data_IF_237282460258
#
_entry.id   IF_237282460258
#
_cell.length_a   1.000
_cell.length_b   1.000
_cell.length_c   1.000
_cell.angle_alpha   90.00
_cell.angle_beta   90.00
_cell.angle_gamma   90.00
#
_symmetry.space_group_name_H-M   'P 1'
#
loop_
_entity.id
_entity.type
_entity.pdbx_description
1 polymer ?
#
# COMPACT_ATOMS: atom_id res chain seq x y z
N UNK A 1 -25.61 6.86 11.70
CA UNK A 1 -24.88 6.13 11.08
C UNK A 1 -24.76 4.77 10.80
N UNK A 2 -25.39 3.99 10.37
CA UNK A 2 -25.29 2.79 10.46
C UNK A 2 -24.26 1.78 9.17
N UNK A 3 -22.89 1.48 10.07
CA UNK A 3 -22.33 0.97 9.59
C UNK A 3 -22.07 -0.31 8.72
N UNK A 4 -22.74 -0.05 7.31
CA UNK A 4 -22.55 -0.96 6.25
C UNK A 4 -21.90 -2.03 6.71
N UNK A 5 -21.98 -3.31 7.07
CA UNK A 5 -21.51 -4.82 7.39
C UNK A 5 -20.77 -5.13 6.12
N UNK A 6 -19.83 -4.56 5.49
CA UNK A 6 -19.39 -5.66 4.27
C UNK A 6 -19.02 -6.37 4.20
N UNK A 7 -19.55 -7.70 3.83
CA UNK A 7 -19.20 -9.10 3.83
C UNK A 7 -17.60 -8.82 3.23
N UNK A 8 -16.88 -9.08 4.43
CA UNK A 8 -15.76 -9.42 4.39
C UNK A 8 -15.06 -10.72 3.37
N UNK A 9 -15.25 -10.47 1.81
CA UNK A 9 -14.54 -11.47 1.16
C UNK A 9 -12.90 -12.01 0.93
N UNK A 10 -12.72 -12.94 1.26
CA UNK A 10 -11.31 -13.60 1.22
C UNK A 10 -11.37 -14.41 0.15
N UNK A 11 -10.69 -13.85 -1.09
CA UNK A 11 -10.65 -14.98 -1.96
C UNK A 11 -9.31 -14.86 -2.47
N UNK A 12 -9.01 -16.03 -3.20
CA UNK A 12 -7.58 -16.07 -3.48
C UNK A 12 -7.43 -15.29 -4.63
N UNK A 13 -6.11 -14.79 -4.70
CA UNK A 13 -5.52 -14.04 -5.92
C UNK A 13 -5.67 -14.41 -6.98
N UNK A 14 -6.82 -13.85 -8.25
CA UNK A 14 -6.75 -13.71 -9.49
C UNK A 14 -5.73 -13.77 -10.38
N UNK A 15 -5.23 -13.70 -11.96
CA UNK A 15 -4.37 -13.24 -12.38
C UNK A 15 -4.48 -11.76 -12.82
N UNK A 16 -5.10 -11.33 -12.48
CA UNK A 16 -5.69 -9.93 -13.31
C UNK A 16 -5.27 -9.13 -11.69
N UNK A 17 -5.12 -9.85 -9.97
CA UNK A 17 -5.00 -8.93 -9.02
C UNK A 17 -3.87 -9.41 -8.69
N UNK A 18 -3.03 -10.15 -9.40
CA UNK A 18 -1.35 -10.78 -9.30
C UNK A 18 -1.02 -9.52 -10.29
N UNK A 19 -0.88 -8.98 -11.62
CA UNK A 19 -0.72 -8.22 -12.15
C UNK A 19 -0.71 -6.21 -11.44
N UNK A 20 -2.38 -6.31 -10.78
CA UNK A 20 -2.40 -5.05 -9.94
C UNK A 20 -1.33 -5.05 -8.95
N UNK A 21 -0.93 -6.30 -8.10
CA UNK A 21 0.07 -5.94 -6.92
C UNK A 21 1.47 -5.71 -7.74
N UNK A 22 1.81 -6.64 -8.78
CA UNK A 22 3.16 -5.73 -9.30
C UNK A 22 3.18 -4.30 -9.29
N UNK A 23 2.28 -3.89 -10.08
CA UNK A 23 2.00 -2.72 -10.82
C UNK A 23 2.30 -1.79 -9.37
N UNK A 24 1.26 -1.81 -8.76
CA UNK A 24 1.05 -1.19 -7.16
C UNK A 24 2.35 -0.97 -6.45
N UNK A 25 3.28 -2.36 -5.99
CA UNK A 25 4.13 -2.41 -5.68
C UNK A 25 5.41 -1.55 -6.07
N UNK A 26 5.88 -1.40 -7.90
CA UNK A 26 6.09 -0.40 -8.53
C UNK A 26 6.38 0.83 -8.44
N UNK A 27 4.70 1.24 -7.80
CA UNK A 27 4.93 2.26 -7.73
C UNK A 27 5.09 3.07 -6.18
N UNK A 28 4.92 2.25 -5.54
CA UNK A 28 5.19 2.27 -3.81
C UNK A 28 6.72 2.07 -3.48
N UNK A 29 7.00 1.33 -4.57
CA UNK A 29 8.77 1.77 -4.61
C UNK A 29 9.50 3.06 -4.71
N UNK A 30 8.83 3.45 -6.05
CA UNK A 30 9.30 4.94 -6.60
C UNK A 30 8.91 5.77 -5.51
N UNK A 31 7.94 6.06 -4.53
CA UNK A 31 7.07 6.52 -3.67
C UNK A 31 8.69 6.77 -2.05
N UNK A 32 8.86 5.15 -1.97
CA UNK A 32 9.93 5.29 -0.78
C UNK A 32 11.33 5.66 -1.52
N UNK A 33 11.86 5.33 -2.93
CA UNK A 33 12.86 6.24 -2.99
C UNK A 33 13.11 7.92 -3.18
N UNK A 34 11.83 7.93 -3.50
CA UNK A 34 11.24 9.73 -3.23
C UNK A 34 11.63 10.15 -2.15
N UNK A 35 11.45 8.97 -1.27
CA UNK A 35 10.54 9.33 0.80
C UNK A 35 12.65 9.66 1.06
N UNK A 36 13.60 8.60 0.39
CA UNK A 36 14.91 8.62 0.89
C UNK A 36 15.43 9.82 0.22
N UNK A 37 15.30 10.15 -0.48
CA UNK A 37 16.07 11.37 -1.28
C UNK A 37 15.54 12.83 -0.55
N UNK A 38 14.15 12.77 -0.48
CA UNK A 38 13.44 14.25 0.05
C UNK A 38 13.72 14.21 1.34
N UNK A 39 13.57 13.01 2.12
CA UNK A 39 13.71 12.73 3.89
C UNK A 39 13.89 12.21 4.18
N UNK A 40 15.36 11.61 4.33
CA UNK A 40 16.43 10.50 4.91
C UNK A 40 15.81 9.91 6.03
N UNK A 41 15.97 10.43 7.21
CA UNK A 41 15.26 9.75 8.26
C UNK A 41 13.77 8.90 8.10
N UNK A 42 12.37 9.20 7.56
CA UNK A 42 11.79 8.61 6.79
C UNK A 42 12.15 7.72 5.85
N UNK A 43 12.88 8.11 4.86
CA UNK A 43 12.91 7.21 4.18
C UNK A 43 13.49 5.95 4.42
N UNK A 44 15.01 5.92 5.09
CA UNK A 44 15.26 5.12 6.13
C UNK A 44 14.29 4.63 7.02
N UNK A 45 13.74 4.76 7.71
CA UNK A 45 12.32 3.84 8.02
C UNK A 45 11.97 2.85 7.20
N UNK A 46 11.31 3.71 6.27
CA UNK A 46 10.63 3.26 5.20
C UNK A 46 11.15 1.65 4.75
N UNK A 47 12.68 1.85 4.36
CA UNK A 47 13.58 0.74 3.45
C UNK A 47 13.25 -0.68 4.65
N UNK A 48 13.32 -0.42 6.20
CA UNK A 48 13.25 -1.24 6.91
C UNK A 48 11.34 -2.08 6.81
N UNK A 49 10.99 -1.41 6.53
CA UNK A 49 9.23 -2.11 5.96
C UNK A 49 8.93 -2.95 4.73
N UNK A 50 8.73 -4.11 4.81
CA UNK A 50 8.65 -4.85 3.38
C UNK A 50 6.59 -4.84 3.40
N UNK A 51 6.78 -3.97 2.14
CA UNK A 51 5.57 -4.13 1.47
C UNK A 51 4.90 -4.80 0.54
N UNK A 52 3.34 -5.24 1.58
CA UNK A 52 2.82 -6.56 0.91
C UNK A 52 1.47 -5.76 0.34
N UNK A 53 1.64 -5.70 -1.02
CA UNK A 53 0.29 -5.70 -2.17
C UNK A 53 -0.62 -6.37 -1.63
N UNK A 54 -1.74 -5.65 -1.21
CA UNK A 54 -3.33 -6.87 -0.95
C UNK A 54 -4.01 -6.27 -1.88
N UNK A 55 -4.56 -7.39 -2.13
CA UNK A 55 -6.23 -7.15 -3.51
C UNK A 55 -7.70 -7.72 -2.39
N UNK A 56 -7.57 -7.71 -1.70
CA UNK A 56 -9.06 -8.35 -1.02
C UNK A 56 -9.00 -7.58 0.26
N UNK A 57 -10.65 -7.52 0.44
CA UNK A 57 -11.53 -6.42 1.82
C UNK A 57 -10.52 -6.20 3.17
N UNK A 58 -9.51 -7.31 3.22
CA UNK A 58 -8.90 -7.18 4.52
C UNK A 58 -8.38 -5.44 4.95
N UNK A 59 -7.74 -5.05 4.37
CA UNK A 59 -7.44 -3.27 3.66
C UNK A 59 -7.96 -2.89 2.86
N UNK A 60 -8.52 -1.73 3.39
CA UNK A 60 -9.41 -1.01 2.29
C UNK A 60 -8.53 -0.10 1.62
N UNK A 61 -7.16 0.16 2.40
CA UNK A 61 -6.29 1.48 2.14
C UNK A 61 -5.15 1.04 2.31
N UNK A 62 -4.59 1.03 3.48
CA UNK A 62 -3.20 1.07 3.69
C UNK A 62 -3.00 0.45 5.28
N UNK A 63 -2.45 -0.17 5.60
CA UNK A 63 -2.01 -0.84 7.57
C UNK A 63 -0.53 -0.95 7.89
N UNK A 64 -0.04 -0.71 8.80
CA UNK A 64 0.99 -1.06 8.92
C UNK A 64 1.34 -2.03 10.37
N UNK A 65 1.97 -2.75 10.47
CA UNK A 65 2.19 -3.60 11.81
C UNK A 65 3.62 -3.17 12.22
N UNK A 66 4.35 -2.12 11.97
CA UNK A 66 5.58 -1.48 12.28
C UNK A 66 6.90 -2.50 11.66
N UNK A 67 6.36 -3.24 10.95
CA UNK A 67 7.21 -4.35 10.43
C UNK A 67 7.35 -4.63 9.19
N UNK A 68 5.59 -4.38 8.80
CA UNK A 68 5.25 -4.45 7.44
C UNK A 68 3.79 -3.82 6.86
N UNK A 69 4.18 -3.10 5.59
CA UNK A 69 2.35 -2.20 4.92
C UNK A 69 2.24 -3.02 4.56
N UNK A 70 1.02 -3.09 4.87
CA UNK A 70 -0.09 -4.03 3.97
C UNK A 70 -1.36 -2.71 3.05
N UNK A 71 -1.20 -3.01 1.79
CA UNK A 71 -1.70 -1.56 0.99
C UNK A 71 -2.35 -2.60 -0.23
N UNK A 72 -3.80 -1.83 -0.71
CA UNK A 72 -4.57 -1.68 -1.82
C UNK A 72 -4.03 -1.69 -2.76
N UNK A 73 -4.14 -2.52 -2.92
CA UNK A 73 -3.24 -2.48 -4.88
C UNK A 73 -4.38 -1.51 -5.79
N UNK A 74 -5.56 -1.83 -5.47
CA UNK A 74 -6.36 -1.07 -6.51
C UNK A 74 -6.76 0.30 -5.96
N UNK A 75 -6.73 0.96 -4.83
CA UNK A 75 -6.39 2.24 -4.16
C UNK A 75 -5.71 2.69 -4.04
N UNK A 76 -4.29 2.12 -4.14
CA UNK A 76 -3.36 3.15 -4.69
C UNK A 76 -3.11 3.05 -5.77
N UNK A 77 -3.15 2.62 -6.76
CA UNK A 77 -3.43 2.97 -8.55
C UNK A 77 -3.97 3.67 -8.77
N UNK A 78 -5.26 3.93 -7.91
CA UNK A 78 -5.95 5.25 -8.26
C UNK A 78 -5.97 6.52 -7.24
N UNK A 79 -4.95 6.57 -6.74
CA UNK A 79 -3.98 7.50 -6.30
C UNK A 79 -2.34 8.41 -7.49
N UNK A 80 -2.68 9.29 -6.78
CA UNK A 80 -1.62 10.25 -7.15
C UNK A 80 -0.14 10.10 -7.05
N UNK A 81 1.02 10.05 -7.16
CA UNK A 81 2.48 9.79 -6.81
C UNK A 81 2.55 10.23 -5.54
N UNK A 82 1.83 12.06 -4.88
CA UNK A 82 2.17 12.99 -4.34
C UNK A 82 1.47 11.57 -3.02
N UNK A 83 -0.06 11.34 -3.08
CA UNK A 83 -0.82 10.60 -2.28
C UNK A 83 0.15 9.38 -1.68
N UNK A 84 0.44 8.60 -2.91
CA UNK A 84 1.38 7.68 -2.42
C UNK A 84 2.24 7.68 -1.28
N UNK A 85 3.52 8.97 -1.46
CA UNK A 85 4.26 9.26 -0.47
C UNK A 85 3.89 9.62 0.66
N UNK A 86 2.71 10.29 0.72
CA UNK A 86 2.17 10.86 1.81
C UNK A 86 1.90 9.69 3.20
N UNK A 87 1.12 8.94 2.13
CA UNK A 87 0.24 7.27 2.85
C UNK A 87 1.69 6.88 3.46
N UNK A 88 2.51 6.15 2.50
CA UNK A 88 3.36 5.99 3.05
C UNK A 88 4.52 6.39 4.11
N UNK A 89 4.56 7.55 4.02
CA UNK A 89 4.98 8.23 5.06
C UNK A 89 4.19 8.56 6.49
N UNK A 90 2.79 8.48 6.73
CA UNK A 90 2.22 8.23 7.59
C UNK A 90 2.01 6.82 8.14
N UNK A 91 2.28 5.71 7.37
CA UNK A 91 2.40 4.81 8.19
C UNK A 91 3.67 4.33 8.23
#
# INVERSE_FOLDING_TARGET
MTAASKEVKILKPTAADQKLKVRALEAWDRARLELVQWRPFLGSLALHLQLIPVADDRCPTAATDGRRVFFNAKYMLDRSEEDGLFILAHE
#
